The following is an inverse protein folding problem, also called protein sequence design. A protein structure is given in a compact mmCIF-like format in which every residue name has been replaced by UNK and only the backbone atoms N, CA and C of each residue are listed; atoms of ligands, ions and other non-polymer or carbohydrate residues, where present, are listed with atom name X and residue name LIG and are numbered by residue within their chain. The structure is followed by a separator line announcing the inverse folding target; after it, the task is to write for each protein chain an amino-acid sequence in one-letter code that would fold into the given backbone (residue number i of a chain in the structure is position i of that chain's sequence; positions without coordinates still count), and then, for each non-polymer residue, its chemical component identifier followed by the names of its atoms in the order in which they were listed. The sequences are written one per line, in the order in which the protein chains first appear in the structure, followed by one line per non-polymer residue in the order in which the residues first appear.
data_IF_168823473250
#
_entry.id   IF_168823473250
#
_cell.length_a   1.000
_cell.length_b   1.000
_cell.length_c   1.000
_cell.angle_alpha   90.00
_cell.angle_beta   90.00
_cell.angle_gamma   90.00
#
_symmetry.space_group_name_H-M   'P 1'
#
loop_
_entity.id
_entity.type
_entity.pdbx_description
1 polymer ?
#
# COMPACT_ATOMS: atom_id res chain seq x y z
N UNK A 1 -35.17 25.08 0.44
CA UNK A 1 -33.42 25.05 0.36
C UNK A 1 -33.06 23.65 1.09
N UNK A 2 -33.19 22.37 0.19
CA UNK A 2 -32.75 20.67 0.88
C UNK A 2 -31.69 20.05 0.06
N UNK A 3 -30.84 20.77 -0.82
CA UNK A 3 -30.19 20.37 -1.67
C UNK A 3 -28.87 20.00 -1.27
N UNK A 4 -28.55 19.68 0.41
CA UNK A 4 -26.74 19.31 0.97
C UNK A 4 -27.47 17.78 1.25
N UNK A 5 -28.47 17.85 2.04
CA UNK A 5 -28.40 16.49 2.68
C UNK A 5 -28.69 15.04 2.41
N UNK A 6 -29.12 15.19 1.38
CA UNK A 6 -28.99 13.83 0.28
C UNK A 6 -28.06 13.42 0.05
N UNK A 7 -27.10 14.19 -0.78
CA UNK A 7 -26.05 13.67 -1.40
C UNK A 7 -24.85 13.37 -0.33
N UNK A 8 -24.94 14.02 0.99
CA UNK A 8 -24.00 13.72 1.98
C UNK A 8 -24.46 12.43 2.84
N UNK A 9 -25.83 11.93 2.59
CA UNK A 9 -26.17 11.01 3.46
C UNK A 9 -26.06 9.51 2.21
N UNK A 10 -26.31 9.63 1.19
CA UNK A 10 -25.75 8.76 0.18
C UNK A 10 -24.34 8.59 0.21
N UNK A 11 -23.55 9.66 0.47
CA UNK A 11 -21.69 9.21 0.69
C UNK A 11 -21.46 8.32 1.71
N UNK A 12 -21.86 8.90 2.84
CA UNK A 12 -21.98 8.56 4.01
C UNK A 12 -22.45 6.63 4.12
N UNK A 13 -23.22 6.48 3.16
CA UNK A 13 -24.04 5.15 2.87
C UNK A 13 -23.13 4.37 2.36
N UNK A 14 -22.12 4.68 1.19
CA UNK A 14 -21.56 4.15 -0.10
C UNK A 14 -20.02 3.83 0.78
N UNK A 15 -19.84 4.74 1.94
CA UNK A 15 -18.39 4.43 2.64
C UNK A 15 -18.86 3.25 3.45
N UNK A 16 -20.08 3.23 4.40
CA UNK A 16 -20.35 2.39 5.03
C UNK A 16 -20.51 1.05 4.92
N UNK A 17 -21.21 0.74 3.61
CA UNK A 17 -21.11 -0.50 2.02
C UNK A 17 -19.50 -1.17 1.93
N UNK A 18 -18.95 -0.11 1.51
CA UNK A 18 -16.89 -0.13 1.03
C UNK A 18 -16.21 -0.70 2.08
N UNK A 19 -16.79 -0.15 3.76
CA UNK A 19 -16.14 -0.50 4.66
C UNK A 19 -16.64 -1.60 5.20
N UNK A 20 -17.98 -2.38 5.17
CA UNK A 20 -17.91 -3.56 5.36
C UNK A 20 -17.52 -4.14 4.59
N UNK A 21 -17.91 -4.23 2.65
CA UNK A 21 -17.20 -5.23 2.37
C UNK A 21 -15.81 -5.65 2.21
N UNK A 22 -14.59 -4.42 2.56
CA UNK A 22 -13.92 -4.35 2.76
C UNK A 22 -13.51 -5.48 4.48
N UNK A 23 -13.69 -5.44 5.10
CA UNK A 23 -13.89 -5.85 6.62
C UNK A 23 -13.96 -7.68 6.07
N UNK A 24 -15.08 -7.93 5.79
CA UNK A 24 -15.43 -8.80 5.11
C UNK A 24 -14.57 -9.88 4.47
N UNK A 25 -13.56 -8.87 3.45
CA UNK A 25 -12.64 -9.36 2.14
C UNK A 25 -11.08 -9.81 2.96
N UNK A 26 -11.03 -8.56 4.04
CA UNK A 26 -9.55 -8.89 4.84
C UNK A 26 -9.84 -10.02 5.42
N UNK A 27 -10.59 -10.78 6.14
CA UNK A 27 -10.37 -11.86 6.95
C UNK A 27 -9.85 -13.33 6.48
N UNK A 28 -10.04 -13.24 4.83
CA UNK A 28 -10.14 -14.76 4.30
C UNK A 28 -8.59 -14.23 3.24
N UNK A 29 -7.91 -12.93 3.00
CA UNK A 29 -6.99 -12.65 2.63
C UNK A 29 -5.15 -13.27 3.61
N UNK A 30 -4.88 -13.95 2.55
CA UNK A 30 -3.23 -14.44 3.22
C UNK A 30 -2.41 -12.94 3.44
N UNK A 31 -1.23 -12.75 4.26
CA UNK A 31 -0.61 -11.79 4.57
C UNK A 31 0.02 -11.53 3.38
N UNK A 32 0.44 -12.17 2.41
CA UNK A 32 0.85 -11.53 0.74
C UNK A 32 -0.59 -11.15 0.03
N UNK A 33 -1.48 -11.39 0.20
CA UNK A 33 -2.74 -10.42 -1.04
C UNK A 33 -2.97 -9.64 -0.24
N UNK A 34 -2.75 -9.26 1.10
CA UNK A 34 -2.93 -7.99 1.42
C UNK A 34 -1.73 -6.58 1.66
N UNK A 35 -0.27 -7.68 1.77
CA UNK A 35 0.65 -6.98 0.68
C UNK A 35 0.74 -6.24 -0.44
N UNK A 36 -0.11 -6.80 -1.55
CA UNK A 36 -0.04 -7.20 -2.30
C UNK A 36 -0.80 -5.61 -3.22
N UNK A 37 -2.51 -5.92 -2.26
CA UNK A 37 -3.40 -4.79 -2.36
C UNK A 37 -2.72 -3.53 -2.17
N UNK A 38 -1.83 -3.49 -0.67
CA UNK A 38 -1.58 -2.54 -0.36
C UNK A 38 -0.49 -1.71 -0.89
N UNK A 39 0.47 -2.68 -1.58
CA UNK A 39 1.52 -2.16 -2.53
C UNK A 39 0.73 -1.70 -3.90
N UNK A 40 -0.57 -2.34 -4.65
CA UNK A 40 -0.50 -1.76 -5.83
C UNK A 40 -1.83 -0.38 -5.65
N UNK A 41 -2.44 -0.22 -4.03
CA UNK A 41 -3.23 1.12 -3.32
C UNK A 41 -1.97 2.68 -3.53
N UNK A 42 -0.99 2.31 -2.57
CA UNK A 42 0.26 3.09 -2.98
C UNK A 42 0.96 3.61 -4.10
N UNK A 43 1.09 2.19 -5.27
CA UNK A 43 1.46 2.54 -6.85
C UNK A 43 0.47 3.80 -7.69
N UNK A 44 -0.68 3.32 -7.27
CA UNK A 44 -1.82 3.71 -7.87
C UNK A 44 -2.28 5.70 -7.15
N UNK A 45 -1.36 5.85 -5.98
CA UNK A 45 -1.27 6.77 -5.35
C UNK A 45 -0.31 7.99 -6.15
N UNK A 46 0.76 7.23 -6.57
CA UNK A 46 1.97 7.58 -7.46
C UNK A 46 2.73 8.57 -6.28
N UNK A 47 2.57 8.26 -5.40
CA UNK A 47 3.68 9.19 -3.85
C UNK A 47 4.91 8.41 -3.33
N UNK A 48 5.84 8.79 -2.87
CA UNK A 48 6.57 8.51 -2.20
C UNK A 48 5.98 7.12 -0.99
N UNK A 49 6.62 6.16 -1.15
CA UNK A 49 6.29 5.31 -0.07
C UNK A 49 7.58 4.05 0.60
N UNK A 50 7.42 4.10 1.54
CA UNK A 50 8.37 2.79 2.01
C UNK A 50 8.08 1.65 2.97
N UNK A 51 8.19 0.28 3.30
CA UNK A 51 7.72 -0.81 3.34
C UNK A 51 7.06 -0.77 4.55
N UNK A 52 7.42 0.19 5.26
CA UNK A 52 6.39 0.39 6.68
C UNK A 52 5.11 1.04 6.41
N UNK A 53 5.12 1.87 5.17
CA UNK A 53 3.76 2.31 4.77
C UNK A 53 3.24 1.23 4.08
N UNK A 54 3.76 -0.20 3.63
CA UNK A 54 2.90 -1.06 3.44
C UNK A 54 2.32 -1.90 4.18
N UNK A 55 3.32 -2.05 5.25
CA UNK A 55 3.01 -2.56 6.58
C UNK A 55 1.47 -2.06 7.21
N UNK A 56 1.69 -0.42 7.38
CA UNK A 56 0.64 0.02 8.10
C UNK A 56 -1.24 -0.11 7.21
N UNK A 57 -0.73 -0.36 5.78
CA UNK A 57 -1.93 -0.60 5.66
C UNK A 57 -2.31 -2.24 5.36
N UNK A 58 -1.27 -3.22 4.96
CA UNK A 58 -2.07 -4.51 5.42
C UNK A 58 -2.19 -5.12 6.48
N UNK A 59 -2.12 -4.46 7.59
CA UNK A 59 -1.86 -4.45 8.91
C UNK A 59 -0.72 -5.83 8.82
N UNK A 60 -0.17 -5.21 10.38
CA UNK A 60 0.88 -6.21 10.82
C UNK A 60 0.40 -7.49 10.70
N UNK A 61 1.47 -8.51 10.69
CA UNK A 61 1.17 -9.82 10.86
C UNK A 61 2.48 -10.57 11.53
N UNK A 62 1.99 -10.77 12.64
CA UNK A 62 3.57 -10.92 13.48
C UNK A 62 3.73 -12.90 13.31
N UNK A 63 2.82 -13.23 12.72
CA UNK A 63 3.01 -14.48 12.64
C UNK A 63 3.17 -14.74 10.88
N UNK A 64 2.85 -13.81 9.95
CA UNK A 64 3.74 -13.97 8.51
C UNK A 64 5.17 -14.06 8.51
N UNK A 65 5.59 -15.22 7.42
CA UNK A 65 6.99 -15.66 7.59
C UNK A 65 7.74 -14.13 7.29
N UNK A 66 8.76 -13.90 7.90
CA UNK A 66 9.27 -12.63 7.86
C UNK A 66 10.04 -12.12 6.64
N UNK A 67 9.79 -13.07 5.95
CA UNK A 67 10.51 -12.29 3.59
C UNK A 67 9.20 -11.93 2.88
N UNK A 68 7.93 -12.17 3.52
CA UNK A 68 6.36 -12.04 2.65
C UNK A 68 7.14 -11.02 1.64
N UNK A 69 6.57 -9.88 2.79
CA UNK A 69 6.77 -8.30 2.33
C UNK A 69 8.05 -8.11 1.39
N UNK A 70 9.46 -8.43 2.14
CA UNK A 70 10.72 -8.02 0.73
C UNK A 70 10.44 -9.10 -0.51
N UNK A 71 10.07 -10.11 -0.78
CA UNK A 71 9.69 -11.12 -1.74
C UNK A 71 8.68 -10.09 -2.85
N UNK A 72 7.26 -9.79 -2.29
CA UNK A 72 6.60 -8.95 -2.43
C UNK A 72 7.12 -7.57 -3.71
N UNK A 73 8.04 -7.00 -2.35
CA UNK A 73 9.04 -5.70 -3.04
C UNK A 73 9.53 -6.04 -4.25
N UNK A 74 10.40 -7.47 -3.82
CA UNK A 74 11.47 -7.48 -5.41
C UNK A 74 10.53 -8.25 -6.16
N UNK A 75 9.22 -8.58 -6.74
CA UNK A 75 8.81 -8.60 -7.34
C UNK A 75 8.41 -7.62 -8.43
N UNK A 76 7.76 -6.05 -7.36
CA UNK A 76 7.11 -5.04 -7.88
C UNK A 76 8.57 -4.03 -8.20
N UNK A 77 9.94 -4.52 -7.94
CA UNK A 77 10.97 -3.23 -8.07
C UNK A 77 11.64 -4.21 -9.76
N UNK A 78 11.67 -5.56 -10.20
CA UNK A 78 11.49 -6.18 -11.03
C UNK A 78 11.66 -5.55 -12.56
N UNK A 79 12.37 -5.55 -13.36
CA UNK A 79 12.22 -4.70 -14.33
C UNK A 79 10.78 -5.17 -15.57
N UNK A 80 10.57 -6.32 -15.22
CA UNK A 80 9.50 -7.08 -15.87
C UNK A 80 7.89 -6.94 -14.76
N UNK A 81 7.95 -6.64 -14.04
CA UNK A 81 7.26 -6.23 -12.95
C UNK A 81 5.65 -5.58 -13.81
N UNK A 82 4.50 -6.02 -14.00
CA UNK A 82 3.45 -5.62 -14.25
C UNK A 82 3.21 -3.79 -14.01
N UNK A 83 2.60 -2.98 -14.82
CA UNK A 83 2.57 -1.83 -14.09
C UNK A 83 1.79 -1.41 -12.63
N UNK A 84 1.20 -1.99 -13.27
CA UNK A 84 -0.05 -1.88 -11.40
C UNK A 84 0.39 -1.98 -10.38
N UNK A 85 1.93 -2.59 -10.48
CA UNK A 85 2.71 -2.71 -9.22
C UNK A 85 3.77 -2.59 -9.52
N UNK A 86 4.34 -1.82 -10.73
CA UNK A 86 5.64 -1.29 -10.83
C UNK A 86 6.49 -0.52 -10.15
N UNK A 87 7.43 -0.83 -9.66
CA UNK A 87 7.81 0.37 -8.58
C UNK A 87 9.25 0.66 -9.11
N UNK A 88 10.12 1.95 -8.72
CA UNK A 88 11.40 1.99 -9.02
C UNK A 88 12.07 2.53 -7.02
N UNK A 89 13.19 2.78 -6.79
CA UNK A 89 13.38 3.00 -5.69
C UNK A 89 13.71 4.57 -6.10
N UNK A 90 14.00 5.51 -4.82
CA UNK A 90 14.21 6.83 -5.00
C UNK A 90 15.60 6.66 -4.37
N UNK A 91 15.94 8.04 -4.17
CA UNK A 91 17.39 8.37 -3.97
C UNK A 91 17.69 7.70 -1.90
N UNK A 92 16.04 8.32 -1.51
CA UNK A 92 15.78 8.60 -0.01
C UNK A 92 15.25 7.02 0.80
N UNK A 93 16.03 7.05 1.85
CA UNK A 93 16.07 6.46 3.25
C UNK A 93 15.27 7.17 4.19
N UNK A 94 14.75 5.90 4.83
CA UNK A 94 13.35 6.44 5.76
C UNK A 94 13.71 5.45 7.10
N UNK A 95 13.92 5.89 8.13
CA UNK A 95 14.11 5.31 9.79
C UNK A 95 12.65 4.45 9.90
N UNK A 96 12.91 3.25 10.34
CA UNK A 96 11.48 2.23 10.36
C UNK A 96 10.59 3.12 11.80
N UNK A 97 9.81 3.17 11.67
CA UNK A 97 8.56 3.36 12.93
C UNK A 97 8.51 2.52 13.99
N UNK A 98 8.72 1.07 13.13
CA UNK A 98 8.56 -0.13 14.21
C UNK A 98 9.51 0.28 15.20
N UNK A 99 9.45 -0.33 16.48
CA UNK A 99 9.87 -0.63 17.46
C UNK A 99 11.07 -1.46 17.69
N UNK A 100 10.82 -2.56 16.63
CA UNK A 100 11.74 -4.02 16.55
C UNK A 100 12.47 -3.78 15.27
N UNK A 101 13.00 -2.72 14.82
CA UNK A 101 13.44 -2.20 13.51
C UNK A 101 13.76 -0.38 13.63
N UNK A 102 13.41 0.22 15.04
CA UNK A 102 13.98 1.06 14.81
C UNK A 102 15.66 2.05 14.15
N UNK A 103 16.40 1.15 14.20
CA UNK A 103 17.97 1.29 13.64
C UNK A 103 17.72 1.28 12.26
N UNK A 104 16.78 -0.12 11.69
CA UNK A 104 17.32 -0.10 10.14
C UNK A 104 16.73 1.35 9.33
N UNK A 105 17.39 1.55 7.98
CA UNK A 105 16.46 2.30 6.97
C UNK A 105 16.02 1.50 5.63
N UNK A 106 14.79 2.05 5.97
CA UNK A 106 13.81 1.52 4.38
C UNK A 106 14.06 2.29 4.04
N UNK A 107 14.54 1.71 2.47
CA UNK A 107 14.57 2.57 1.05
C UNK A 107 12.95 3.15 0.95
N UNK A 108 13.02 4.02 0.27
CA UNK A 108 11.50 4.92 -0.08
C UNK A 108 11.43 4.20 -1.74
N UNK A 109 9.87 3.92 -2.26
CA UNK A 109 9.90 3.46 -3.22
C UNK A 109 9.22 4.64 -3.61
N UNK A 110 8.47 4.53 -5.45
CA UNK A 110 7.65 5.24 -6.06
C UNK A 110 7.23 4.13 -7.21
N UNK A 111 5.85 4.60 -7.79
CA UNK A 111 5.66 4.14 -8.54
C UNK A 111 6.59 4.55 -9.90
N UNK A 112 6.81 3.15 -10.83
CA UNK A 112 7.85 3.71 -11.96
C UNK A 112 7.03 4.36 -12.33
N UNK A 113 5.88 4.44 -12.84
CA UNK A 113 4.87 5.83 -14.31
C UNK A 113 5.75 7.12 -13.45
N UNK A 114 5.49 7.16 -12.13
CA UNK A 114 5.63 8.86 -11.70
C UNK A 114 7.51 8.87 -11.82
N UNK A 115 8.80 7.77 -11.26
CA UNK A 115 9.27 8.08 -11.36
C UNK A 115 10.12 8.50 -12.68
N UNK A 116 9.20 8.30 -13.49
CA UNK A 116 9.84 9.05 -15.18
C UNK A 116 9.90 10.49 -15.30
N UNK A 117 11.14 10.85 -15.50
CA UNK A 117 11.70 12.49 -15.81
C UNK A 117 9.81 12.64 -17.24
N UNK A 118 9.01 13.51 -16.88
CA UNK A 118 8.03 13.91 -18.05
C UNK A 118 8.92 14.04 -19.58
N UNK A 119 8.83 13.28 -20.29
CA UNK A 119 9.66 13.46 -21.88
C UNK A 119 9.30 14.82 -22.81
#
# INVERSE_FOLDING_TARGET
MTTGQLPLGLADRHQGQAAALAAATAGHLTYRERCEAALAELVARGEPFSADDVRALAGDDEGAGCNVLPSVIGVAAHPSAPDRIAIAPTSQYYRSTRRTRRASRNRVWIARAAARPAA
#
